data_IF_780143182634
#
_entry.id   IF_780143182634
#
_cell.length_a   1.000
_cell.length_b   1.000
_cell.length_c   1.000
_cell.angle_alpha   90.00
_cell.angle_beta   90.00
_cell.angle_gamma   90.00
#
_symmetry.space_group_name_H-M   'P 1'
#
loop_
_entity.id
_entity.type
_entity.pdbx_description
1 polymer ?
#
# COMPACT_ATOMS: atom_id res chain seq x y z
N UNK A 1 -1.15 -18.35 25.84
CA UNK A 1 -0.40 -17.13 25.58
C UNK A 1 0.77 -17.22 25.90
N UNK A 2 1.57 -16.86 24.83
CA UNK A 2 3.23 -16.64 25.56
C UNK A 2 3.93 -15.62 25.92
N UNK A 3 3.48 -15.29 27.49
CA UNK A 3 3.92 -14.31 28.70
C UNK A 3 4.87 -14.58 29.44
N UNK A 4 4.96 -16.33 29.37
CA UNK A 4 6.09 -16.61 30.99
C UNK A 4 7.09 -16.96 30.42
N UNK A 5 7.23 -17.22 29.32
CA UNK A 5 8.28 -17.89 29.03
C UNK A 5 9.65 -16.99 29.46
N UNK A 6 10.94 -18.21 30.06
CA UNK A 6 12.23 -17.21 31.12
C UNK A 6 13.12 -16.58 29.62
N UNK A 7 12.98 -17.59 28.38
CA UNK A 7 14.26 -17.62 27.53
C UNK A 7 12.79 -16.79 26.36
N UNK A 8 13.23 -16.00 25.66
CA UNK A 8 12.70 -15.28 24.06
C UNK A 8 11.47 -14.53 24.39
N UNK A 9 11.17 -14.41 26.07
CA UNK A 9 9.68 -13.42 26.18
C UNK A 9 9.67 -12.50 25.33
N UNK A 10 8.10 -12.22 25.04
CA UNK A 10 7.96 -11.24 24.37
C UNK A 10 8.45 -9.62 25.01
N UNK A 11 9.43 -9.31 24.26
CA UNK A 11 9.68 -7.67 24.80
C UNK A 11 8.70 -6.70 24.08
N UNK A 12 8.23 -5.75 25.15
CA UNK A 12 7.80 -4.43 24.31
C UNK A 12 8.99 -3.68 24.18
N UNK A 13 9.01 -3.47 22.93
CA UNK A 13 9.88 -1.86 22.51
C UNK A 13 9.28 -0.81 22.24
N UNK A 14 10.02 0.00 23.46
CA UNK A 14 9.27 1.33 23.67
C UNK A 14 9.76 2.22 22.59
N UNK A 15 9.54 3.21 21.73
CA UNK A 15 10.51 4.21 20.75
C UNK A 15 10.76 5.30 21.21
N UNK A 16 11.95 6.10 21.40
CA UNK A 16 12.37 7.03 22.19
C UNK A 16 11.42 8.19 22.00
N UNK A 17 11.40 9.06 23.33
CA UNK A 17 10.51 9.95 23.35
C UNK A 17 10.25 11.06 22.64
N UNK A 18 11.76 11.51 21.63
CA UNK A 18 11.71 12.51 20.75
C UNK A 18 11.05 12.27 19.63
N UNK A 19 11.03 10.76 19.06
CA UNK A 19 10.89 9.51 17.67
C UNK A 19 9.51 9.55 17.95
N UNK A 20 8.70 9.33 19.34
CA UNK A 20 7.49 9.43 19.52
C UNK A 20 7.08 10.62 19.33
N UNK A 21 6.86 11.57 19.96
CA UNK A 21 6.69 13.02 19.38
C UNK A 21 6.58 13.33 18.14
N UNK A 22 7.59 13.36 17.83
CA UNK A 22 7.82 13.39 15.82
C UNK A 22 6.52 12.46 15.23
N UNK A 23 6.52 11.64 15.27
CA UNK A 23 5.40 10.52 15.25
C UNK A 23 4.28 10.97 15.04
N UNK A 24 3.30 11.39 16.53
CA UNK A 24 2.86 12.20 17.16
C UNK A 24 1.84 13.23 16.31
N UNK A 25 2.79 14.54 16.21
CA UNK A 25 2.35 15.27 15.28
C UNK A 25 2.40 15.45 13.96
N UNK A 26 3.17 14.15 13.31
CA UNK A 26 3.26 13.57 11.99
C UNK A 26 1.51 13.06 11.62
N UNK A 27 0.97 12.11 12.63
CA UNK A 27 -0.26 11.89 12.44
C UNK A 27 -1.21 13.09 12.50
N UNK A 28 -1.06 13.94 13.76
CA UNK A 28 -1.97 14.70 13.93
C UNK A 28 -2.07 15.74 12.60
N UNK A 29 -0.75 16.37 11.93
CA UNK A 29 -0.98 16.45 10.67
C UNK A 29 -1.60 15.99 9.46
N UNK A 30 -1.98 14.60 10.00
CA UNK A 30 -2.08 13.81 8.40
C UNK A 30 -3.90 14.29 9.04
N UNK A 31 -4.51 14.72 9.77
CA UNK A 31 -6.01 14.89 9.98
C UNK A 31 -6.32 16.34 9.19
N UNK A 32 -5.30 16.73 8.87
CA UNK A 32 -5.58 18.14 8.32
C UNK A 32 -6.25 17.96 7.09
N UNK A 33 -6.98 18.95 6.27
CA UNK A 33 -8.01 19.04 5.55
C UNK A 33 -7.00 19.50 4.06
N UNK A 34 -5.96 20.32 4.82
CA UNK A 34 -4.96 20.66 3.83
C UNK A 34 -3.61 19.42 3.29
N UNK A 35 -3.77 18.78 4.46
CA UNK A 35 -2.39 17.47 4.49
C UNK A 35 -3.68 16.30 3.09
N UNK A 36 -4.60 15.92 3.87
CA UNK A 36 -6.07 15.30 2.59
C UNK A 36 -5.92 15.90 1.28
N UNK A 37 -5.95 16.83 1.17
CA UNK A 37 -5.69 17.00 -0.65
C UNK A 37 -4.64 17.21 -1.16
N UNK A 38 -3.35 17.18 -0.49
CA UNK A 38 -1.92 17.34 -1.01
C UNK A 38 -1.80 15.67 -1.20
N UNK A 39 -2.26 14.91 -0.04
CA UNK A 39 -1.69 13.06 -0.05
C UNK A 39 -3.04 12.68 -0.82
N UNK A 40 -4.16 13.33 -1.35
CA UNK A 40 -5.61 12.46 -2.14
C UNK A 40 -4.71 12.43 -3.99
N UNK A 41 -3.85 13.44 -4.16
CA UNK A 41 -2.96 13.32 -5.61
C UNK A 41 -2.03 11.90 -5.04
N UNK A 42 -1.66 11.18 -4.22
CA UNK A 42 -0.65 10.03 -4.45
C UNK A 42 -1.61 8.80 -3.76
N UNK A 43 -2.75 9.06 -3.44
CA UNK A 43 -3.90 8.01 -3.11
C UNK A 43 -3.65 6.66 -4.36
N UNK A 44 -3.80 6.79 -5.67
CA UNK A 44 -4.00 6.04 -6.56
C UNK A 44 -2.60 5.19 -6.81
N UNK A 45 -1.74 5.30 -5.74
CA UNK A 45 -0.12 4.28 -6.05
C UNK A 45 -0.06 2.91 -5.55
N UNK A 46 -0.93 2.79 -4.58
CA UNK A 46 -1.68 1.30 -4.04
C UNK A 46 -1.84 0.57 -4.96
N UNK A 47 -3.13 1.18 -5.89
CA UNK A 47 -3.58 0.59 -6.41
C UNK A 47 -2.81 0.07 -7.98
N UNK A 48 -1.90 0.87 -8.55
CA UNK A 48 -1.10 0.87 -9.13
C UNK A 48 0.47 -0.28 -8.90
N UNK A 49 0.79 -0.25 -7.93
CA UNK A 49 1.62 -1.00 -7.23
C UNK A 49 0.90 -2.54 -6.89
N UNK A 50 -0.27 -2.74 -6.89
CA UNK A 50 -1.25 -3.86 -6.62
C UNK A 50 -1.44 -4.41 -8.24
N UNK A 51 -1.41 -3.72 -9.31
CA UNK A 51 -1.64 -4.18 -10.28
C UNK A 51 -0.44 -4.24 -11.02
N UNK A 52 0.96 -3.85 -10.93
CA UNK A 52 2.22 -4.27 -11.23
C UNK A 52 2.97 -5.93 -10.53
N UNK A 53 2.19 -6.00 -9.29
CA UNK A 53 2.73 -7.23 -8.53
C UNK A 53 1.55 -8.14 -8.83
N UNK A 54 -0.16 -7.95 -8.97
CA UNK A 54 -0.68 -9.16 -9.10
C UNK A 54 -0.76 -9.70 -10.66
N UNK A 55 -0.73 -8.28 -11.29
CA UNK A 55 -1.07 -8.36 -12.75
C UNK A 55 -0.06 -8.82 -13.70
N UNK A 56 1.11 -8.26 -13.40
CA UNK A 56 2.32 -8.44 -14.41
C UNK A 56 3.77 -8.89 -13.18
N UNK A 57 3.42 -9.29 -12.20
CA UNK A 57 4.72 -10.16 -11.51
C UNK A 57 5.87 -9.35 -11.17
N UNK A 58 5.72 -8.05 -11.23
CA UNK A 58 6.54 -7.20 -11.06
C UNK A 58 7.80 -6.98 -9.97
N UNK A 59 7.29 -8.28 -8.70
CA UNK A 59 8.34 -9.32 -7.89
C UNK A 59 8.83 -10.41 -7.94
N UNK A 60 8.68 -10.53 -9.22
CA UNK A 60 8.72 -12.52 -9.73
C UNK A 60 9.47 -12.47 -10.22
N UNK A 61 11.02 -11.45 -10.15
CA UNK A 61 12.11 -11.37 -11.20
C UNK A 61 13.41 -12.11 -10.16
N UNK A 62 14.15 -13.27 -11.16
CA UNK A 62 14.98 -14.17 -10.54
C UNK A 62 16.09 -12.70 -11.15
N UNK A 63 17.17 -12.68 -9.57
CA UNK A 63 17.46 -11.85 -9.47
C UNK A 63 18.96 -11.92 -10.18
N UNK A 64 19.24 -12.58 -11.26
CA UNK A 64 20.40 -12.56 -12.24
C UNK A 64 21.26 -11.92 -12.55
N UNK A 65 20.46 -10.43 -12.50
CA UNK A 65 21.25 -8.84 -12.05
C UNK A 65 21.02 -8.04 -12.40
N UNK A 66 21.66 -7.02 -12.11
CA UNK A 66 20.90 -5.39 -11.98
C UNK A 66 20.35 -5.15 -13.57
N UNK A 67 20.93 -5.32 -14.39
CA UNK A 67 20.34 -4.88 -16.00
C UNK A 67 19.15 -5.89 -16.29
N UNK A 68 19.25 -6.70 -16.02
CA UNK A 68 17.95 -7.90 -16.62
C UNK A 68 16.63 -7.39 -15.71
N UNK A 69 16.87 -7.13 -14.04
CA UNK A 69 15.82 -6.10 -13.33
C UNK A 69 15.43 -5.25 -13.58
N UNK A 70 16.13 -4.48 -14.23
CA UNK A 70 16.04 -3.38 -14.83
C UNK A 70 15.52 -2.98 -16.03
N UNK A 71 15.53 -3.51 -16.86
CA UNK A 71 14.80 -4.22 -18.40
C UNK A 71 13.50 -4.83 -18.32
N UNK A 72 13.33 -5.76 -17.12
CA UNK A 72 12.08 -6.23 -16.49
C UNK A 72 11.33 -5.36 -15.95
N UNK A 73 11.46 -4.15 -15.35
CA UNK A 73 10.94 -3.27 -14.68
C UNK A 73 10.60 -2.23 -15.68
N UNK A 74 11.41 -1.85 -16.89
CA UNK A 74 10.71 -0.99 -17.66
C UNK A 74 9.53 -1.52 -18.98
N UNK A 75 10.00 -2.83 -19.18
CA UNK A 75 8.67 -3.41 -19.94
C UNK A 75 7.64 -3.74 -19.40
N UNK A 76 7.65 -3.94 -17.72
CA UNK A 76 6.32 -3.91 -16.98
C UNK A 76 6.01 -2.72 -16.87
N UNK A 77 6.74 -1.67 -16.57
CA UNK A 77 5.60 -0.35 -16.75
C UNK A 77 5.20 -0.07 -17.73
N UNK A 78 6.03 -0.16 -19.37
CA UNK A 78 5.21 -0.39 -20.83
C UNK A 78 3.86 -1.22 -20.82
N UNK A 79 3.90 -2.36 -20.09
CA UNK A 79 3.12 -3.08 -20.53
C UNK A 79 1.74 -2.86 -19.71
N UNK A 80 1.74 -2.35 -18.61
CA UNK A 80 1.10 -1.72 -17.24
C UNK A 80 0.66 0.01 -17.77
N UNK A 81 1.20 0.43 -18.86
CA UNK A 81 0.70 1.62 -19.84
C UNK A 81 -0.19 1.23 -21.05
N UNK A 82 0.07 0.79 -21.89
CA UNK A 82 -0.60 0.17 -22.82
C UNK A 82 -1.62 -0.70 -21.87
N UNK A 83 -2.59 -1.57 -21.45
CA UNK A 83 -3.01 -2.13 -20.50
C UNK A 83 -3.61 -0.70 -20.38
N UNK A 84 -3.74 0.47 -20.01
CA UNK A 84 -4.26 1.40 -18.55
C UNK A 84 -4.72 2.13 -20.52
N UNK A 85 -4.11 1.78 -21.36
CA UNK A 85 -4.79 2.79 -22.88
C UNK A 85 -5.50 2.59 -23.32
N UNK A 86 -5.74 1.00 -23.58
CA UNK A 86 -6.44 -0.01 -23.53
C UNK A 86 -7.80 0.22 -23.20
N UNK A 87 -7.40 0.19 -21.56
CA UNK A 87 -8.82 0.26 -20.65
C UNK A 87 -9.57 1.49 -21.12
N UNK A 88 -8.88 2.84 -21.06
CA UNK A 88 -9.55 4.01 -21.11
C UNK A 88 -10.11 3.77 -22.37
N UNK A 89 -9.43 3.43 -23.77
CA UNK A 89 -10.20 3.63 -25.13
C UNK A 89 -11.43 2.74 -24.79
N UNK A 90 -11.40 1.70 -24.58
CA UNK A 90 -12.91 0.64 -24.05
C UNK A 90 -13.34 0.89 -23.04
N UNK A 91 -13.38 2.41 -22.34
CA UNK A 91 -14.49 2.87 -21.43
C UNK A 91 -14.35 1.61 -20.43
N UNK A 92 -13.76 0.87 -19.99
CA UNK A 92 -13.20 -0.35 -19.03
C UNK A 92 -13.13 0.84 -17.97
N UNK A 93 -14.21 0.91 -16.55
CA UNK A 93 -14.19 1.63 -15.25
C UNK A 93 -13.15 0.89 -14.52
N UNK A 94 -12.28 1.83 -13.73
CA UNK A 94 -11.55 1.41 -12.54
C UNK A 94 -11.75 0.83 -11.60
N UNK A 95 -11.22 -0.16 -11.47
CA UNK A 95 -11.47 -1.16 -10.08
C UNK A 95 -12.06 -0.40 -9.24
N UNK A 96 -13.04 -0.79 -8.29
CA UNK A 96 -13.58 -0.15 -6.82
C UNK A 96 -12.91 -0.59 -5.86
N UNK A 97 -12.18 0.44 -5.22
CA UNK A 97 -11.49 -0.33 -4.26
C UNK A 97 -11.94 -1.40 -3.01
N UNK A 98 -11.53 -2.35 -2.96
CA UNK A 98 -12.44 -3.65 -2.05
C UNK A 98 -12.32 -3.11 -0.51
N UNK A 99 -13.45 -3.31 0.15
CA UNK A 99 -13.81 -3.40 1.28
C UNK A 99 -13.30 -4.53 2.03
N UNK A 100 -12.69 -4.00 2.84
CA UNK A 100 -12.45 -5.28 3.87
C UNK A 100 -13.13 -5.93 4.61
N UNK A 101 -13.25 -7.51 4.88
CA UNK A 101 -14.47 -8.03 5.96
C UNK A 101 -14.38 -7.32 7.16
N UNK A 102 -13.46 -7.24 7.64
CA UNK A 102 -13.36 -5.71 8.87
C UNK A 102 -14.55 -4.28 8.97
N UNK A 103 -14.23 -3.74 7.85
CA UNK A 103 -14.72 -2.69 7.31
C UNK A 103 -16.12 -2.86 6.88
N UNK A 104 -16.44 -4.18 6.22
CA UNK A 104 -17.94 -4.47 6.24
C UNK A 104 -18.35 -4.47 7.36
N UNK A 105 -18.07 -5.09 8.42
CA UNK A 105 -18.54 -5.72 9.70
C UNK A 105 -18.59 -4.32 10.64
N UNK A 106 -17.16 -3.36 10.73
CA UNK A 106 -17.85 -2.19 11.30
C UNK A 106 -18.80 -1.50 10.95
N UNK A 107 -19.18 -0.93 9.28
CA UNK A 107 -20.54 -0.45 8.71
C UNK A 107 -21.65 -1.36 9.19
N UNK A 108 -21.51 -2.28 9.43
CA UNK A 108 -23.13 -2.90 9.83
C UNK A 108 -23.33 -2.39 11.46
N UNK A 109 -22.19 -2.62 11.93
CA UNK A 109 -22.30 -2.38 13.45
C UNK A 109 -23.37 -0.93 13.38
N UNK A 110 -23.09 0.04 12.83
CA UNK A 110 -22.67 1.87 12.90
C UNK A 110 -24.28 2.15 12.17
N UNK A 111 -25.18 0.65 11.07
CA UNK A 111 -25.99 0.66 10.98
C UNK A 111 -27.39 0.24 11.47
N UNK A 112 -26.96 -0.17 12.43
CA UNK A 112 -28.26 -0.17 14.07
C UNK A 112 -28.27 1.34 14.73
#
# INVERSE_FOLDING_TARGET
MCTRAPVHARGLTLLPQPEYEARQKAIKRQETEEFKKQYKLRSGIEGTLNQGIRGFGLRQNRYIGLAKSHLQHILTATAMNLLRVFNWLENIPLAKTRSSSFSRFVYSLSSK
#
